data_IF_902815439204
#
_entry.id   IF_902815439204
#
_cell.length_a   1.000
_cell.length_b   1.000
_cell.length_c   1.000
_cell.angle_alpha   90.00
_cell.angle_beta   90.00
_cell.angle_gamma   90.00
#
_symmetry.space_group_name_H-M   'P 1'
#
loop_
_entity.id
_entity.type
_entity.pdbx_description
1 polymer ?
#
# COMPACT_ATOMS: atom_id res chain seq x y z
N UNK A 1 -5.41 22.13 5.87
CA UNK A 1 -4.41 21.77 6.75
C UNK A 1 -3.00 21.43 5.68
N UNK A 2 -1.70 21.78 6.84
CA UNK A 2 -0.49 21.25 6.26
C UNK A 2 -0.58 19.76 6.14
N UNK A 3 0.06 19.66 4.42
CA UNK A 3 0.89 18.26 4.63
C UNK A 3 1.84 17.52 5.67
N UNK A 4 1.89 18.46 6.47
CA UNK A 4 3.22 17.98 8.08
C UNK A 4 2.03 17.59 8.62
N UNK A 5 0.67 17.68 9.25
CA UNK A 5 -0.34 17.53 9.88
C UNK A 5 -0.71 16.08 9.60
N UNK A 6 -0.96 16.18 8.61
CA UNK A 6 -1.49 15.03 8.14
C UNK A 6 -0.31 13.22 8.01
N UNK A 7 0.89 14.18 7.96
CA UNK A 7 2.04 13.41 8.30
C UNK A 7 2.08 12.81 10.24
N UNK A 8 1.69 13.91 10.75
CA UNK A 8 1.71 13.75 12.16
C UNK A 8 0.53 12.93 13.23
N UNK A 9 -1.03 13.26 12.36
CA UNK A 9 -1.86 12.25 12.38
C UNK A 9 -1.57 11.01 12.12
N UNK A 10 -0.78 10.82 11.03
CA UNK A 10 -0.80 9.43 10.19
C UNK A 10 0.36 8.25 11.58
N UNK A 11 1.54 9.11 11.96
CA UNK A 11 2.59 8.66 13.09
C UNK A 11 1.87 8.42 14.49
N UNK A 12 1.06 9.28 14.86
CA UNK A 12 0.55 9.62 16.36
C UNK A 12 -0.87 8.01 15.78
N UNK A 13 -1.24 7.86 14.85
CA UNK A 13 -2.28 6.71 14.96
C UNK A 13 -1.44 5.59 14.82
N UNK A 14 -0.25 5.67 14.25
CA UNK A 14 0.86 4.06 13.97
C UNK A 14 1.35 4.16 15.57
N UNK A 15 1.53 4.87 16.27
CA UNK A 15 2.28 4.83 17.13
C UNK A 15 1.59 4.33 18.81
N UNK A 16 0.20 5.04 18.85
CA UNK A 16 -1.11 4.30 18.75
C UNK A 16 -0.81 3.12 19.23
N UNK A 17 -1.60 2.21 17.85
CA UNK A 17 -1.18 1.30 17.61
C UNK A 17 -0.02 0.08 18.38
N UNK A 18 1.25 0.75 17.99
CA UNK A 18 2.24 0.29 17.94
C UNK A 18 2.38 -0.25 19.89
N UNK A 19 1.98 0.88 20.60
CA UNK A 19 2.29 0.77 21.76
C UNK A 19 1.09 0.03 22.07
N UNK A 20 0.03 0.28 22.19
CA UNK A 20 -1.20 -0.85 22.56
C UNK A 20 -0.93 -2.32 22.39
N UNK A 21 -0.41 -2.62 20.97
CA UNK A 21 -0.61 -3.96 20.42
C UNK A 21 0.83 -4.64 21.71
N UNK A 22 1.99 -4.10 21.89
CA UNK A 22 3.55 -4.61 23.00
C UNK A 22 2.53 -4.25 24.46
N UNK A 23 1.66 -3.11 24.44
CA UNK A 23 2.03 -3.10 26.38
C UNK A 23 0.29 -3.48 27.07
N UNK A 24 -0.63 -3.89 26.17
CA UNK A 24 -2.00 -3.88 27.10
C UNK A 24 -2.20 -5.53 26.81
N UNK A 25 -3.00 -5.98 27.76
CA UNK A 25 -3.53 -7.38 27.56
C UNK A 25 -4.78 -7.35 26.79
N UNK A 26 -4.94 -8.76 25.98
CA UNK A 26 -6.07 -8.91 25.12
C UNK A 26 -7.25 -8.09 25.51
N UNK A 27 -8.00 -8.70 27.26
CA UNK A 27 -9.12 -8.41 27.49
C UNK A 27 -8.71 -7.17 28.21
N UNK A 28 -8.04 -6.30 27.73
CA UNK A 28 -8.15 -4.83 28.26
C UNK A 28 -9.29 -3.92 27.10
N UNK A 29 -10.26 -3.39 28.49
CA UNK A 29 -11.30 -2.41 27.63
C UNK A 29 -10.48 -1.04 26.86
N UNK A 30 -8.98 -0.56 27.18
CA UNK A 30 -8.46 0.47 26.60
C UNK A 30 -8.75 0.17 25.12
N UNK A 31 -8.15 -1.20 24.44
CA UNK A 31 -8.11 -1.56 23.69
C UNK A 31 -9.31 -1.18 22.20
N UNK A 32 -10.54 -1.33 22.73
CA UNK A 32 -11.40 -0.76 22.08
C UNK A 32 -11.30 1.20 21.66
N UNK A 33 -10.94 1.46 22.75
CA UNK A 33 -11.15 2.80 22.76
C UNK A 33 -10.24 3.32 21.97
N UNK A 34 -8.50 3.02 22.25
CA UNK A 34 -7.46 3.14 21.07
C UNK A 34 -8.27 3.12 19.54
N UNK A 35 -8.81 1.61 19.24
CA UNK A 35 -8.99 1.68 17.98
C UNK A 35 -10.00 3.04 17.24
N UNK A 36 -10.78 3.04 18.43
CA UNK A 36 -11.70 4.28 17.90
C UNK A 36 -11.17 5.68 17.72
N UNK A 37 -10.05 6.02 18.47
CA UNK A 37 -9.43 6.94 18.37
C UNK A 37 -8.15 6.99 17.16
N UNK A 38 -7.73 5.70 16.80
CA UNK A 38 -7.46 5.68 15.39
C UNK A 38 -8.14 5.59 14.38
N UNK A 39 -9.49 5.80 14.39
CA UNK A 39 -10.38 5.80 13.52
C UNK A 39 -10.75 6.63 13.15
N UNK A 40 -10.77 8.10 14.49
CA UNK A 40 -10.93 9.50 14.28
C UNK A 40 -9.55 10.45 13.95
N UNK A 41 -8.24 9.69 13.99
CA UNK A 41 -7.28 9.56 13.14
C UNK A 41 -7.05 9.78 11.89
N UNK A 42 -7.64 8.60 11.91
CA UNK A 42 -8.06 8.22 10.24
C UNK A 42 -8.50 9.08 9.61
N UNK A 43 -9.66 9.58 10.19
CA UNK A 43 -10.81 10.59 9.44
C UNK A 43 -9.81 11.79 9.23
N UNK A 44 -9.31 12.46 11.03
CA UNK A 44 -8.83 13.75 10.74
C UNK A 44 -7.25 13.57 9.53
N UNK A 45 -6.77 12.65 9.12
CA UNK A 45 -5.61 12.22 8.14
C UNK A 45 -6.89 12.38 6.46
N UNK A 46 -7.77 12.10 6.69
CA UNK A 46 -8.37 12.27 5.40
C UNK A 46 -8.66 13.32 5.01
N UNK A 47 -9.04 13.91 5.88
CA UNK A 47 -9.49 15.74 5.40
C UNK A 47 -7.98 16.89 5.51
N UNK A 48 -7.23 15.91 6.27
CA UNK A 48 -5.73 17.02 6.17
C UNK A 48 -5.42 16.32 4.93
N UNK A 49 -5.10 15.55 4.33
CA UNK A 49 -4.58 15.35 2.50
C UNK A 49 -5.60 15.59 1.54
N UNK A 50 -6.83 15.49 1.93
CA UNK A 50 -7.59 16.18 0.52
C UNK A 50 -7.41 17.71 0.58
N UNK A 51 -7.05 18.61 1.65
CA UNK A 51 -6.57 19.74 1.94
C UNK A 51 -5.26 20.11 1.00
N UNK A 52 -4.35 19.25 1.40
CA UNK A 52 -3.02 19.52 1.60
C UNK A 52 -2.02 19.20 -0.12
N UNK A 53 -3.28 18.07 -1.06
CA UNK A 53 -2.52 17.67 -1.90
C UNK A 53 -3.36 18.21 -3.17
N UNK A 54 -2.86 18.51 -3.69
CA UNK A 54 -3.14 19.10 -5.38
C UNK A 54 -3.94 17.78 -5.87
N UNK A 55 -2.88 16.46 -5.85
CA UNK A 55 -3.41 15.62 -6.83
C UNK A 55 -4.31 14.21 -5.90
N UNK A 56 -5.51 14.07 -6.65
CA UNK A 56 -6.50 12.95 -6.35
C UNK A 56 -5.91 11.48 -6.44
N UNK A 57 -4.83 11.01 -7.26
CA UNK A 57 -4.62 10.23 -7.35
C UNK A 57 -3.51 9.71 -5.92
N UNK A 58 -2.70 10.86 -5.45
CA UNK A 58 -2.38 10.79 -4.23
C UNK A 58 -2.83 10.71 -3.06
N UNK A 59 -4.17 11.47 -3.24
CA UNK A 59 -5.19 11.48 -1.74
C UNK A 59 -5.69 9.85 -1.81
N UNK A 60 -6.09 9.57 -3.08
CA UNK A 60 -6.87 8.50 -3.48
C UNK A 60 -6.17 7.06 -2.49
N UNK A 61 -4.32 6.56 -2.93
CA UNK A 61 -3.45 5.97 -2.63
C UNK A 61 -3.31 6.29 -1.14
N UNK A 62 -3.28 7.60 -0.45
CA UNK A 62 -2.88 7.55 0.82
C UNK A 62 -4.05 7.26 1.56
N UNK A 63 -4.94 7.92 1.68
CA UNK A 63 -6.36 7.67 2.22
C UNK A 63 -6.81 5.83 2.38
N UNK A 64 -6.66 5.14 0.89
CA UNK A 64 -6.60 3.91 1.06
C UNK A 64 -5.96 3.05 2.04
N UNK A 65 -4.16 3.70 2.24
CA UNK A 65 -3.47 2.73 2.94
C UNK A 65 -3.69 3.13 4.32
N UNK A 66 -3.93 4.45 4.51
CA UNK A 66 -4.38 4.71 5.79
C UNK A 66 -6.06 4.19 6.57
N UNK A 67 -6.90 3.79 5.52
CA UNK A 67 -8.06 2.78 6.09
C UNK A 67 -7.73 1.41 6.05
N UNK A 68 -6.76 0.88 5.15
CA UNK A 68 -6.33 -0.33 5.51
C UNK A 68 -5.31 -0.50 6.60
N UNK A 69 -4.90 0.41 7.23
CA UNK A 69 -4.19 0.54 8.67
C UNK A 69 -4.77 0.38 9.61
N UNK A 70 -5.78 1.30 9.45
CA UNK A 70 -7.06 1.28 10.81
C UNK A 70 -7.96 0.13 10.90
N UNK A 71 -8.43 -0.56 9.63
CA UNK A 71 -8.99 -1.67 9.40
C UNK A 71 -8.23 -2.97 10.18
N UNK A 72 -6.84 -3.08 9.80
CA UNK A 72 -6.23 -3.74 10.54
C UNK A 72 -6.29 -3.34 11.94
N UNK A 73 -5.81 -2.40 12.65
CA UNK A 73 -5.35 -2.06 14.13
C UNK A 73 -6.96 -2.70 14.81
N UNK A 74 -8.47 -2.01 13.95
CA UNK A 74 -9.57 -2.93 14.45
C UNK A 74 -9.43 -4.21 15.07
N UNK A 75 -9.10 -5.49 13.63
CA UNK A 75 -8.51 -6.04 14.22
C UNK A 75 -7.92 -6.57 15.12
N UNK A 76 -6.83 -6.54 15.14
CA UNK A 76 -5.98 -6.96 16.00
C UNK A 76 -5.76 -6.10 17.33
N UNK A 77 -7.00 -5.00 17.50
CA UNK A 77 -7.29 -4.97 18.64
C UNK A 77 -8.18 -5.18 19.40
N UNK A 78 -9.56 -5.67 18.26
CA UNK A 78 -10.96 -5.70 19.08
C UNK A 78 -11.21 -7.42 18.76
N UNK A 79 -11.15 -7.60 17.30
CA UNK A 79 -11.60 -8.95 16.97
C UNK A 79 -10.38 -10.44 17.51
N UNK A 80 -9.35 -9.75 16.66
CA UNK A 80 -8.13 -10.85 16.82
C UNK A 80 -7.78 -11.04 17.98
N UNK A 81 -8.06 -10.08 18.88
CA UNK A 81 -7.13 -9.39 20.23
C UNK A 81 -5.61 -9.81 20.26
N UNK A 82 -4.75 -9.63 19.17
CA UNK A 82 -3.41 -9.94 19.53
C UNK A 82 -2.47 -9.46 20.63
N UNK A 83 -1.65 -10.47 21.26
CA UNK A 83 -0.92 -10.51 22.11
C UNK A 83 0.37 -10.72 21.95
N UNK A 84 1.22 -9.89 22.55
CA UNK A 84 2.85 -9.98 22.20
C UNK A 84 3.61 -11.33 23.86
N UNK A 85 3.16 -12.14 23.37
CA UNK A 85 3.78 -13.61 23.87
C UNK A 85 5.58 -13.44 23.61
N UNK A 86 6.51 -12.92 24.90
CA UNK A 86 7.89 -13.34 24.87
C UNK A 86 8.11 -13.62 26.07
N UNK A 87 8.94 -14.64 25.95
CA UNK A 87 9.77 -14.78 27.16
C UNK A 87 10.75 -13.65 28.06
N UNK A 88 11.70 -12.34 27.42
CA UNK A 88 11.70 -11.70 27.79
C UNK A 88 11.05 -10.21 27.19
N UNK A 89 10.42 -9.66 28.19
CA UNK A 89 9.96 -8.13 27.98
C UNK A 89 10.27 -7.50 28.03
N UNK A 90 10.99 -6.97 27.10
CA UNK A 90 12.02 -5.56 26.83
C UNK A 90 11.13 -4.78 25.83
N UNK A 91 11.43 -3.19 26.63
CA UNK A 91 10.58 -2.46 25.39
C UNK A 91 10.85 -2.06 24.09
N UNK A 92 11.79 -2.61 23.83
CA UNK A 92 12.42 -2.32 22.46
C UNK A 92 11.76 -4.03 21.92
N UNK A 93 11.36 -5.00 21.72
CA UNK A 93 10.85 -6.18 21.65
C UNK A 93 9.40 -5.67 21.42
N UNK A 94 8.94 -5.04 22.70
CA UNK A 94 7.52 -4.98 22.20
C UNK A 94 7.50 -4.10 21.54
N UNK A 95 7.98 -3.01 21.14
CA UNK A 95 7.85 -1.69 20.25
C UNK A 95 8.50 -2.68 18.52
N UNK A 96 9.55 -3.69 18.84
CA UNK A 96 9.49 -4.34 17.36
C UNK A 96 8.72 -5.56 16.83
N UNK A 97 7.68 -5.81 17.90
CA UNK A 97 6.43 -6.78 18.10
C UNK A 97 5.25 -5.88 17.41
N UNK A 98 5.02 -4.53 17.76
CA UNK A 98 3.84 -3.80 17.41
C UNK A 98 4.29 -3.14 16.25
N UNK A 99 5.49 -2.32 15.46
CA UNK A 99 5.98 -2.06 14.08
C UNK A 99 5.82 -3.52 13.31
N UNK A 100 6.19 -4.56 13.44
CA UNK A 100 6.36 -5.83 12.55
C UNK A 100 4.81 -5.95 12.57
N UNK A 101 3.57 -5.71 13.34
CA UNK A 101 2.14 -5.96 12.95
C UNK A 101 1.33 -4.84 11.92
N UNK A 102 1.85 -3.93 12.45
CA UNK A 102 1.08 -2.92 11.83
C UNK A 102 0.50 -3.17 10.57
N UNK A 103 1.56 -3.78 9.27
CA UNK A 103 1.41 -4.11 8.44
C UNK A 103 0.87 -5.48 8.28
N UNK A 104 1.24 -6.59 9.14
CA UNK A 104 1.49 -7.94 8.59
C UNK A 104 -0.14 -8.66 8.86
N UNK A 105 -0.93 -8.08 7.14
CA UNK A 105 -2.09 -8.81 7.48
C UNK A 105 -2.19 -10.13 6.92
N UNK A 106 -0.90 -10.98 7.18
CA UNK A 106 -0.83 -12.30 7.00
C UNK A 106 -0.80 -13.03 8.54
N UNK A 107 -0.25 -12.46 9.58
CA UNK A 107 -0.15 -12.71 11.03
C UNK A 107 1.20 -13.16 11.21
N UNK A 108 2.03 -13.45 10.46
CA UNK A 108 3.07 -14.11 10.10
C UNK A 108 3.75 -13.84 11.29
N UNK A 109 4.35 -14.84 11.95
CA UNK A 109 5.37 -15.00 13.17
C UNK A 109 4.15 -14.57 14.58
N UNK A 110 2.94 -15.22 14.90
CA UNK A 110 1.95 -14.60 15.53
C UNK A 110 1.18 -15.94 16.02
N UNK A 111 0.33 -16.25 16.75
CA UNK A 111 -0.57 -16.98 17.15
C UNK A 111 -1.41 -17.15 16.36
N UNK A 112 -2.10 -16.13 15.38
CA UNK A 112 -3.06 -15.86 14.58
C UNK A 112 -2.71 -16.21 13.37
N UNK A 113 -1.50 -16.76 12.85
CA UNK A 113 -0.84 -16.88 11.62
C UNK A 113 -2.04 -17.57 10.52
N UNK A 114 -2.28 -17.19 9.32
CA UNK A 114 -2.88 -18.06 8.62
C UNK A 114 -2.11 -19.29 8.08
N UNK A 115 -3.10 -20.62 8.51
CA UNK A 115 -2.36 -21.89 8.43
C UNK A 115 -2.25 -22.12 7.00
N UNK A 116 -2.91 -22.19 6.18
CA UNK A 116 -2.95 -22.02 4.47
C UNK A 116 -1.51 -21.46 4.11
N UNK A 117 -0.50 -20.45 4.73
CA UNK A 117 0.38 -20.32 4.36
C UNK A 117 2.11 -20.37 5.03
N UNK A 118 2.35 -21.16 4.22
CA UNK A 118 4.01 -21.76 4.65
C UNK A 118 5.15 -20.48 5.50
N UNK A 119 5.46 -20.35 6.38
CA UNK A 119 6.49 -19.22 7.08
C UNK A 119 7.52 -18.93 5.94
N UNK A 120 8.22 -18.24 6.42
CA UNK A 120 9.49 -17.54 5.44
C UNK A 120 10.53 -18.57 5.90
N UNK A 121 11.16 -19.71 5.08
CA UNK A 121 12.01 -20.21 5.33
C UNK A 121 13.40 -19.84 4.85
N UNK A 122 14.50 -19.96 5.60
CA UNK A 122 15.76 -19.19 4.90
C UNK A 122 16.68 -20.94 4.46
N UNK A 123 16.37 -22.25 5.25
CA UNK A 123 16.47 -23.72 4.24
C UNK A 123 16.03 -24.65 3.32
N UNK A 124 14.87 -23.99 2.75
CA UNK A 124 13.82 -24.53 2.36
C UNK A 124 13.26 -22.84 1.41
N UNK A 125 14.66 -23.00 0.17
CA UNK A 125 14.42 -21.39 -0.77
C UNK A 125 13.58 -22.18 -1.48
N UNK A 126 14.11 -23.02 -2.25
CA UNK A 126 13.02 -24.01 -3.25
C UNK A 126 11.26 -23.68 -3.00
N UNK A 127 11.15 -23.80 -2.02
CA UNK A 127 8.99 -23.68 -1.44
C UNK A 127 8.57 -22.04 -1.28
N UNK A 128 9.96 -21.47 -0.22
CA UNK A 128 9.44 -20.14 0.46
C UNK A 128 10.34 -18.99 -0.12
N UNK A 129 11.12 -18.42 -0.89
CA UNK A 129 12.08 -17.75 -0.56
C UNK A 129 12.53 -16.86 0.49
N UNK A 130 13.79 -16.18 0.76
CA UNK A 130 14.05 -15.43 1.94
C UNK A 130 13.15 -14.26 2.16
N UNK A 131 12.79 -13.17 3.63
CA UNK A 131 12.33 -11.91 3.19
C UNK A 131 13.02 -11.32 2.91
N UNK A 132 14.17 -11.04 3.24
CA UNK A 132 15.34 -10.39 2.24
C UNK A 132 15.27 -10.82 1.10
N UNK A 133 15.62 -11.58 0.45
CA UNK A 133 15.55 -12.14 -1.39
C UNK A 133 14.33 -11.51 -1.52
N UNK A 134 13.08 -11.38 -1.04
CA UNK A 134 11.87 -10.72 -1.76
C UNK A 134 11.78 -9.76 -1.41
N UNK A 135 12.47 -9.09 -0.27
CA UNK A 135 12.04 -7.51 0.02
C UNK A 135 12.86 -6.98 -1.41
N UNK A 136 14.28 -7.26 -1.39
CA UNK A 136 14.73 -7.21 -2.54
C UNK A 136 14.70 -7.02 -3.98
N UNK A 137 13.82 -8.28 -4.15
CA UNK A 137 13.26 -8.34 -5.68
C UNK A 137 12.30 -7.79 -5.63
N UNK A 138 11.22 -7.42 -4.81
CA UNK A 138 10.18 -6.30 -5.21
C UNK A 138 10.66 -4.63 -5.13
N UNK A 139 11.79 -4.36 -4.54
CA UNK A 139 12.50 -3.08 -4.52
C UNK A 139 13.19 -2.69 -6.12
N UNK A 140 14.23 -3.95 -6.30
CA UNK A 140 14.75 -3.93 -7.73
C UNK A 140 13.11 -3.56 -9.08
N UNK A 141 12.09 -4.45 -8.56
CA UNK A 141 10.99 -4.50 -9.36
C UNK A 141 10.51 -2.70 -9.58
N UNK A 142 10.23 -2.22 -8.00
CA UNK A 142 9.93 -0.78 -8.13
C UNK A 142 10.70 -0.03 -8.99
N UNK A 143 11.87 0.04 -8.77
CA UNK A 143 12.88 0.83 -9.26
C UNK A 143 12.76 0.73 -10.89
N UNK A 144 12.94 -0.57 -11.47
CA UNK A 144 13.01 -0.63 -12.71
C UNK A 144 11.89 -0.05 -13.48
N UNK A 145 10.94 -0.14 -12.56
CA UNK A 145 9.53 0.21 -13.11
C UNK A 145 9.07 1.70 -13.32
N UNK A 146 9.60 2.18 -11.87
CA UNK A 146 9.54 4.26 -11.62
C UNK A 146 10.60 4.59 -13.09
N UNK A 147 12.25 3.79 -13.18
CA UNK A 147 12.90 4.31 -14.29
C UNK A 147 12.21 4.03 -15.89
N UNK A 148 11.16 3.20 -16.43
CA UNK A 148 10.56 2.93 -17.29
C UNK A 148 9.60 4.26 -17.32
N UNK A 149 8.59 4.05 -16.21
CA UNK A 149 7.48 5.27 -16.29
C UNK A 149 8.65 7.07 -16.51
N UNK A 150 9.71 7.05 -15.82
CA UNK A 150 10.16 8.30 -15.89
C UNK A 150 11.07 8.56 -17.54
N UNK A 151 10.86 7.49 -18.34
CA UNK A 151 11.50 7.34 -19.37
C UNK A 151 10.66 7.74 -20.04
N UNK A 152 9.25 7.02 -19.88
CA UNK A 152 8.05 7.42 -20.15
C UNK A 152 7.52 8.86 -20.56
N UNK A 153 7.75 9.74 -19.17
CA UNK A 153 7.09 10.57 -18.46
C UNK A 153 8.23 11.66 -19.39
N UNK A 154 9.55 11.57 -19.53
CA UNK A 154 10.42 12.51 -20.68
C UNK A 154 10.10 12.25 -21.77
N UNK A 155 9.35 11.95 -22.30
CA UNK A 155 9.11 11.63 -24.11
C UNK A 155 8.32 13.16 -23.98
N UNK A 156 9.08 13.96 -25.37
CA UNK A 156 8.40 15.17 -26.11
C UNK A 156 6.71 14.93 -25.80
N UNK A 157 6.06 16.10 -25.88
CA UNK A 157 4.82 15.80 -25.82
C UNK A 157 4.12 15.47 -26.80
N UNK A 158 3.20 14.64 -27.31
CA UNK A 158 2.75 14.40 -28.71
C UNK A 158 2.84 15.04 -29.58
N UNK A 159 2.48 14.78 -30.59
CA UNK A 159 1.97 15.65 -31.64
C UNK A 159 1.01 16.08 -31.61
N UNK A 160 0.17 17.09 -31.32
CA UNK A 160 -1.21 17.95 -31.70
C UNK A 160 -2.02 16.99 -32.94
N UNK A 161 -1.78 16.51 -33.50
CA UNK A 161 -2.14 15.60 -34.75
C UNK A 161 -2.57 14.56 -34.42
N UNK A 162 -1.79 13.92 -33.45
CA UNK A 162 -1.92 12.56 -33.48
C UNK A 162 -3.04 12.26 -32.20
N UNK A 163 -3.47 13.16 -31.67
CA UNK A 163 -4.70 13.20 -30.81
C UNK A 163 -5.59 13.95 -31.65
N UNK A 164 -6.78 13.28 -32.55
CA UNK A 164 -7.62 14.29 -33.05
C UNK A 164 -9.00 13.80 -33.19
N UNK A 165 -10.06 14.36 -32.86
CA UNK A 165 -11.53 13.89 -32.80
C UNK A 165 -11.29 12.86 -34.08
N UNK A 166 -11.00 12.96 -35.49
CA UNK A 166 -11.40 12.24 -36.43
C UNK A 166 -10.45 11.03 -36.43
N UNK A 167 -9.68 10.87 -35.50
CA UNK A 167 -9.10 9.64 -34.83
C UNK A 167 -9.71 8.85 -33.68
N UNK A 168 -10.74 9.12 -33.26
CA UNK A 168 -11.36 8.56 -32.67
C UNK A 168 -12.30 7.65 -33.02
N UNK A 169 -12.69 7.61 -34.28
CA UNK A 169 -13.46 6.23 -35.16
C UNK A 169 -13.06 5.84 -36.38
N UNK A 170 -12.90 4.21 -36.17
CA UNK A 170 -11.84 3.33 -37.17
C UNK A 170 -13.43 2.96 -37.89
N UNK A 171 -14.46 2.50 -37.94
CA UNK A 171 -15.20 2.19 -38.53
C UNK A 171 -15.70 2.91 -39.85
N UNK A 172 -15.92 4.06 -39.74
CA UNK A 172 -16.70 5.28 -40.21
C UNK A 172 -15.46 6.02 -41.12
N UNK A 173 -14.49 5.36 -41.21
CA UNK A 173 -13.31 5.79 -41.82
C UNK A 173 -12.25 4.43 -42.75
N UNK A 174 -12.71 3.37 -42.44
CA UNK A 174 -11.59 2.57 -43.28
C UNK A 174 -10.77 2.98 -44.49
N UNK A 175 -11.32 3.67 -45.36
CA UNK A 175 -10.92 4.03 -47.08
C UNK A 175 -9.41 4.65 -46.56
N UNK A 176 -9.64 5.76 -45.25
CA UNK A 176 -8.62 6.63 -44.75
C UNK A 176 -7.51 6.45 -43.79
N UNK A 177 -7.85 5.44 -43.03
CA UNK A 177 -6.74 4.60 -42.32
C UNK A 177 -5.26 4.28 -43.26
N UNK A 178 -4.59 4.80 -42.63
CA UNK A 178 -2.78 4.74 -43.45
C UNK A 178 -2.50 3.57 -42.22
N UNK A 179 -1.81 3.00 -43.09
CA UNK A 179 -0.52 1.74 -42.48
C UNK A 179 0.32 2.24 -40.92
N UNK A 180 0.28 3.59 -40.94
CA UNK A 180 1.26 4.15 -39.86
C UNK A 180 -0.36 4.17 -38.69
N UNK A 181 -1.15 4.39 -38.92
CA UNK A 181 -2.39 4.50 -38.03
C UNK A 181 -2.72 2.98 -37.55
N UNK A 182 -2.48 1.78 -37.87
CA UNK A 182 -2.86 0.64 -38.02
C UNK A 182 -1.63 0.06 -37.13
N UNK A 183 -0.78 0.31 -37.06
CA UNK A 183 0.79 -0.25 -36.61
C UNK A 183 0.73 0.61 -34.44
N UNK A 184 0.30 1.57 -35.30
CA UNK A 184 0.20 2.46 -33.63
C UNK A 184 -0.82 2.04 -32.93
N UNK A 185 -2.39 1.73 -33.17
CA UNK A 185 -3.32 0.89 -33.29
C UNK A 185 -3.31 -0.15 -32.19
N UNK A 186 -2.21 -1.09 -32.67
CA UNK A 186 -2.17 -2.02 -32.59
C UNK A 186 -1.25 -2.42 -31.64
N UNK A 187 -0.04 -1.63 -31.43
CA UNK A 187 0.93 -1.36 -30.19
C UNK A 187 0.27 -0.82 -29.11
N UNK A 188 -0.93 0.16 -29.34
CA UNK A 188 -1.43 1.09 -28.06
C UNK A 188 -2.54 0.01 -27.43
N UNK A 189 -3.29 -1.21 -27.98
CA UNK A 189 -3.97 -2.04 -27.46
C UNK A 189 -2.86 -2.79 -26.72
N UNK A 190 -2.10 -3.74 -27.55
CA UNK A 190 -1.18 -4.98 -27.21
C UNK A 190 -0.47 -4.39 -25.91
N UNK A 191 0.00 -3.14 -26.32
CA UNK A 191 0.75 -2.81 -25.49
C UNK A 191 -0.02 -2.56 -23.51
N UNK A 192 -1.31 -2.24 -23.84
CA UNK A 192 -1.71 -1.50 -22.68
C UNK A 192 -2.47 -3.52 -22.13
N UNK A 193 -2.71 -4.57 -23.13
CA UNK A 193 -3.01 -6.20 -22.31
C UNK A 193 -2.04 -6.98 -21.83
N UNK A 194 -0.67 -6.54 -22.11
CA UNK A 194 0.24 -7.19 -21.48
C UNK A 194 1.06 -6.26 -20.38
#
# INVERSE_FOLDING_TARGET
MTALVAFCLALASQGLTVWVLGSTAPANHVRPIIAATVTLLTWLFNEAILDALPSRLHVALLSTGMWIQCLKTFDDLCLSRLSFESTSPSFTNRASFGVSNLWNMRGIGTSKQISQIPPWSSQTPSLVPSRSLELKRHARNAIITYLILDVFAAQPPPDPNMISPQKEHLLTRIGQVGPEEIIFRFFAIFSFWL
#
